data_IF_946094081064
#
_entry.id   IF_946094081064
#
_cell.length_a   1.000
_cell.length_b   1.000
_cell.length_c   1.000
_cell.angle_alpha   90.00
_cell.angle_beta   90.00
_cell.angle_gamma   90.00
#
_symmetry.space_group_name_H-M   'P 1'
#
loop_
_entity.id
_entity.type
_entity.pdbx_description
1 polymer ?
#
# COMPACT_ATOMS: atom_id res chain seq x y z
N UNK A 1 -9.66 -23.90 -10.42
CA UNK A 1 -8.78 -22.86 -9.92
C UNK A 1 -7.33 -21.99 -11.27
N UNK A 2 -7.66 -22.19 -12.45
CA UNK A 2 -7.36 -21.84 -13.44
C UNK A 2 -7.96 -20.50 -13.99
N UNK A 3 -8.95 -20.36 -13.78
CA UNK A 3 -10.05 -19.15 -14.04
C UNK A 3 -10.66 -18.29 -13.38
N UNK A 4 -9.56 -18.70 -11.58
CA UNK A 4 -9.91 -18.51 -10.97
C UNK A 4 -8.73 -16.93 -10.32
N UNK A 5 -8.78 -15.93 -10.59
CA UNK A 5 -7.89 -15.14 -9.43
C UNK A 5 -8.28 -15.17 -8.53
N UNK A 6 -6.91 -15.09 -7.57
CA UNK A 6 -7.25 -15.06 -5.97
C UNK A 6 -6.38 -14.18 -5.16
N UNK A 7 -7.10 -12.93 -4.94
CA UNK A 7 -6.09 -11.70 -3.76
C UNK A 7 -6.46 -12.31 -2.15
N UNK A 8 -5.51 -12.43 -2.10
CA UNK A 8 -5.13 -12.64 0.20
C UNK A 8 -4.57 -10.99 0.25
N UNK A 9 -5.21 -10.45 1.01
CA UNK A 9 -4.64 -9.01 1.92
C UNK A 9 -5.65 -8.85 3.03
N UNK A 10 -5.38 -7.71 3.50
CA UNK A 10 -5.56 -6.98 5.11
C UNK A 10 -6.48 -5.65 4.57
N UNK A 11 -7.68 -5.38 5.36
CA UNK A 11 -7.96 -3.72 5.64
C UNK A 11 -6.47 -2.77 6.20
N UNK A 12 -5.53 -3.41 6.66
CA UNK A 12 -5.09 -2.66 7.81
C UNK A 12 -3.81 -3.67 8.29
N UNK A 13 -2.61 -3.04 9.01
CA UNK A 13 -1.78 -3.70 9.63
C UNK A 13 -1.93 -3.84 11.38
N UNK A 14 -0.94 -4.77 11.71
CA UNK A 14 -0.89 -4.80 13.43
C UNK A 14 -0.01 -4.44 13.71
N UNK A 15 0.51 -3.64 14.76
CA UNK A 15 1.39 -3.73 15.99
C UNK A 15 1.25 -4.68 16.97
N UNK A 16 2.20 -5.55 17.15
CA UNK A 16 2.31 -6.74 18.26
C UNK A 16 3.39 -6.46 19.03
N UNK A 17 3.57 -5.33 19.73
CA UNK A 17 4.79 -4.93 20.22
C UNK A 17 5.61 -4.36 19.80
N UNK A 18 5.75 -4.22 18.78
CA UNK A 18 6.54 -3.21 17.66
C UNK A 18 6.43 -1.79 18.54
N UNK A 19 7.49 -1.32 18.90
CA UNK A 19 7.37 0.47 18.91
C UNK A 19 6.39 0.45 20.74
N UNK A 20 6.15 -0.83 21.16
CA UNK A 20 5.79 -0.36 22.45
C UNK A 20 4.14 -0.52 22.48
N UNK A 21 4.00 -0.75 21.19
CA UNK A 21 2.05 -1.10 20.59
C UNK A 21 1.39 -2.42 20.86
N UNK A 22 0.77 -2.40 20.91
CA UNK A 22 -0.30 -3.74 20.55
C UNK A 22 -1.61 -2.93 20.42
N UNK A 23 -2.14 -3.46 19.09
CA UNK A 23 -3.13 -2.63 17.73
C UNK A 23 -2.68 -1.94 16.80
N UNK A 24 -3.62 -1.41 16.04
CA UNK A 24 -3.15 -0.85 14.52
C UNK A 24 -2.83 0.69 14.71
N UNK A 25 -3.34 1.65 13.87
CA UNK A 25 -2.82 3.10 14.53
C UNK A 25 -3.72 3.65 15.09
N UNK A 26 -4.98 2.74 15.92
CA UNK A 26 -5.49 3.70 16.81
C UNK A 26 -4.93 2.98 18.06
N UNK A 27 -3.79 2.54 18.09
CA UNK A 27 -3.21 1.77 19.28
C UNK A 27 -2.85 2.75 20.34
N UNK A 28 -2.50 4.38 19.60
CA UNK A 28 -1.97 5.56 20.16
C UNK A 28 -3.02 6.57 19.77
N UNK A 29 -2.73 7.46 20.60
CA UNK A 29 -2.90 9.40 20.85
C UNK A 29 -1.99 9.93 20.31
N UNK A 30 -1.75 10.54 19.44
CA UNK A 30 -3.08 10.42 17.99
C UNK A 30 -2.82 8.99 17.32
N UNK A 31 -3.46 8.88 16.38
CA UNK A 31 -3.42 8.08 15.49
C UNK A 31 -1.79 7.72 14.78
N UNK A 32 -1.27 6.20 15.37
CA UNK A 32 0.35 6.06 14.68
C UNK A 32 -0.47 5.32 13.21
N UNK A 33 1.32 5.54 12.39
CA UNK A 33 0.89 5.58 10.88
C UNK A 33 2.39 4.26 10.61
N UNK A 34 3.11 4.21 11.38
CA UNK A 34 4.11 2.84 11.14
C UNK A 34 3.74 1.98 10.06
N UNK A 35 4.63 1.31 9.91
CA UNK A 35 4.51 0.31 8.65
C UNK A 35 3.94 -0.86 9.25
N UNK A 36 4.45 -1.41 10.05
CA UNK A 36 3.44 -2.40 10.99
C UNK A 36 1.96 -2.47 10.97
N UNK A 37 1.15 -1.12 11.55
CA UNK A 37 -0.09 -0.59 11.18
C UNK A 37 -0.20 -0.23 9.72
N UNK A 38 0.06 0.20 8.87
CA UNK A 38 -0.43 0.51 7.30
C UNK A 38 -0.06 -0.08 6.48
N UNK A 39 1.51 -1.16 6.27
CA UNK A 39 1.74 -2.44 5.57
C UNK A 39 0.94 -3.77 5.86
N UNK A 40 0.41 -3.72 4.76
CA UNK A 40 -0.45 -5.28 5.04
C UNK A 40 -0.67 -6.53 4.14
N UNK A 41 -0.29 -7.52 4.50
CA UNK A 41 -0.26 -8.55 3.44
C UNK A 41 -0.45 -8.76 2.09
N UNK A 42 -0.09 -8.68 0.70
CA UNK A 42 -0.73 -8.90 -0.66
C UNK A 42 -0.25 -10.01 -0.97
N UNK A 43 -0.95 -11.13 -1.92
CA UNK A 43 -0.53 -11.78 -2.49
C UNK A 43 -1.81 -12.26 -3.40
N UNK A 44 -1.48 -12.43 -4.46
CA UNK A 44 -2.46 -12.19 -6.14
C UNK A 44 -2.25 -13.64 -6.83
N UNK A 45 -2.72 -14.23 -7.31
CA UNK A 45 -2.15 -15.30 -7.91
C UNK A 45 -3.29 -16.07 -8.92
N UNK A 46 -3.26 -16.39 -10.12
CA UNK A 46 -4.01 -16.75 -11.31
C UNK A 46 -3.12 -17.98 -12.16
N UNK A 47 -2.97 -19.52 -11.50
CA UNK A 47 -2.54 -20.45 -12.19
C UNK A 47 -2.12 -20.20 -14.02
N UNK A 48 -1.33 -19.94 -14.53
CA UNK A 48 -0.82 -20.20 -15.71
C UNK A 48 -0.93 -19.06 -16.70
N UNK A 49 -1.62 -17.95 -15.42
CA UNK A 49 -1.54 -16.26 -15.97
C UNK A 49 -0.30 -15.42 -14.87
N UNK A 50 -0.42 -15.59 -13.94
CA UNK A 50 0.34 -14.56 -13.40
C UNK A 50 1.73 -14.86 -13.28
N UNK A 51 2.60 -14.31 -13.27
CA UNK A 51 4.34 -15.02 -12.90
C UNK A 51 4.57 -15.45 -11.70
N UNK A 52 4.49 -16.78 -11.48
CA UNK A 52 5.03 -17.61 -9.74
C UNK A 52 6.01 -17.00 -9.40
N UNK A 53 6.06 -17.38 -7.81
CA UNK A 53 6.86 -16.77 -7.04
C UNK A 53 7.84 -15.26 -7.48
N UNK A 54 7.06 -14.39 -7.90
CA UNK A 54 7.86 -13.29 -7.93
C UNK A 54 7.05 -12.34 -6.80
N UNK A 55 8.17 -11.35 -6.16
CA UNK A 55 8.07 -10.68 -4.81
C UNK A 55 8.20 -9.27 -5.50
N UNK A 56 7.18 -8.32 -5.47
CA UNK A 56 6.88 -7.02 -6.05
C UNK A 56 7.20 -6.39 -4.99
N UNK A 57 8.17 -5.27 -5.20
CA UNK A 57 8.86 -4.03 -4.58
C UNK A 57 8.34 -2.57 -4.56
N UNK A 58 7.58 -2.48 -5.48
CA UNK A 58 6.92 -1.24 -5.17
C UNK A 58 6.21 -0.75 -4.68
N UNK A 59 5.43 -0.07 -4.67
CA UNK A 59 3.98 0.44 -3.63
C UNK A 59 3.17 0.52 -4.25
N UNK A 60 2.09 0.26 -3.74
CA UNK A 60 0.69 -0.20 -3.82
C UNK A 60 -0.33 0.43 -2.69
N UNK A 61 -1.45 0.76 -3.21
CA UNK A 61 -2.59 0.84 -1.98
C UNK A 61 -3.74 0.33 -2.38
N UNK A 62 -4.55 0.29 -1.53
CA UNK A 62 -5.80 -0.24 -1.53
C UNK A 62 -6.34 -0.26 -2.70
N UNK A 63 -6.70 1.42 -2.79
CA UNK A 63 -7.85 1.72 -3.84
C UNK A 63 -6.89 1.60 -5.43
N UNK A 64 -5.70 1.07 -5.12
CA UNK A 64 -5.20 0.41 -6.62
C UNK A 64 -5.47 -0.97 -7.17
N UNK A 65 -6.49 -1.66 -6.37
CA UNK A 65 -6.98 -3.00 -6.29
C UNK A 65 -8.46 -2.84 -7.94
N UNK A 66 -9.05 -1.93 -7.27
CA UNK A 66 -10.26 -1.28 -8.35
C UNK A 66 -9.94 -1.51 -9.76
N UNK A 67 -9.64 -0.31 -10.08
CA UNK A 67 -8.63 0.31 -11.52
C UNK A 67 -7.98 -1.22 -12.02
N UNK A 68 -6.61 -1.76 -11.07
CA UNK A 68 -5.92 -2.50 -11.45
C UNK A 68 -7.17 -4.32 -11.81
N UNK A 69 -8.42 -4.77 -11.46
CA UNK A 69 -8.59 -5.40 -11.81
C UNK A 69 -9.51 -5.25 -12.95
N UNK A 70 -10.30 -3.91 -13.64
CA UNK A 70 -10.80 -3.99 -14.33
C UNK A 70 -9.93 -3.83 -16.02
N UNK A 71 -8.87 -3.13 -15.47
CA UNK A 71 -7.53 -3.28 -16.70
C UNK A 71 -7.02 -5.01 -16.72
N UNK A 72 -6.83 -5.73 -15.90
CA UNK A 72 -6.49 -6.71 -15.70
C UNK A 72 -7.25 -7.77 -16.73
N UNK A 73 -8.89 -7.80 -16.69
CA UNK A 73 -10.04 -8.10 -17.33
C UNK A 73 -10.39 -7.60 -18.46
N UNK A 74 -9.97 -6.55 -18.86
CA UNK A 74 -10.56 -5.94 -20.59
C UNK A 74 -11.65 -5.04 -19.99
N UNK A 75 -11.65 -4.81 -18.63
CA UNK A 75 -13.14 -4.38 -18.50
C UNK A 75 -12.85 -2.17 -18.76
N UNK A 76 -13.49 -1.57 -19.28
CA UNK A 76 -13.60 -0.15 -19.16
C UNK A 76 -13.57 0.67 -18.05
N UNK A 77 -13.02 1.35 -17.50
CA UNK A 77 -13.41 2.50 -16.54
C UNK A 77 -13.16 3.48 -16.81
N UNK A 78 -14.46 4.57 -17.55
CA UNK A 78 -14.82 5.82 -17.65
C UNK A 78 -14.35 6.99 -16.68
N UNK A 79 -14.08 6.11 -15.11
CA UNK A 79 -14.01 7.24 -14.36
C UNK A 79 -12.72 7.05 -13.72
N UNK A 80 -11.41 6.34 -14.48
CA UNK A 80 -10.56 6.05 -13.77
C UNK A 80 -9.55 7.48 -13.89
N UNK A 81 -9.95 8.47 -14.75
CA UNK A 81 -9.22 9.49 -14.32
C UNK A 81 -10.13 10.63 -13.48
N UNK A 82 -10.69 10.46 -13.11
CA UNK A 82 -11.49 10.84 -11.28
C UNK A 82 -10.78 10.08 -10.07
N UNK A 83 -10.55 9.40 -9.99
CA UNK A 83 -10.03 8.57 -8.89
C UNK A 83 -8.56 8.80 -8.87
N UNK A 84 -8.24 8.28 -7.52
CA UNK A 84 -6.96 8.01 -7.10
C UNK A 84 -6.05 6.91 -7.34
N UNK A 85 -6.36 6.04 -7.58
CA UNK A 85 -5.78 4.67 -8.30
C UNK A 85 -5.23 4.13 -9.15
N UNK A 86 -4.53 3.69 -9.26
CA UNK A 86 -3.50 3.67 -10.58
C UNK A 86 -3.30 1.76 -10.70
N UNK A 87 -3.71 1.67 -12.01
CA UNK A 87 -3.82 0.24 -12.59
C UNK A 87 -2.05 -0.60 -11.88
N UNK A 88 -1.83 -1.43 -11.71
CA UNK A 88 -0.28 -2.79 -11.71
C UNK A 88 -0.95 -3.21 -12.51
N UNK A 89 -1.85 -3.59 -13.37
CA UNK A 89 -2.18 -4.80 -14.26
C UNK A 89 -1.24 -5.61 -14.75
N UNK A 90 -0.21 -4.87 -15.79
CA UNK A 90 1.05 -4.76 -16.51
C UNK A 90 2.00 -5.73 -15.13
N UNK A 91 2.08 -5.48 -14.44
CA UNK A 91 2.97 -6.67 -13.16
C UNK A 91 2.50 -8.19 -13.15
N UNK A 92 1.23 -7.97 -13.44
CA UNK A 92 -0.22 -9.10 -13.39
C UNK A 92 0.23 -9.96 -14.61
N UNK A 93 0.42 -8.95 -15.56
CA UNK A 93 1.14 -10.02 -16.91
C UNK A 93 2.44 -10.58 -17.34
N UNK A 94 3.13 -9.87 -15.95
CA UNK A 94 4.79 -10.14 -15.65
C UNK A 94 5.43 -9.18 -17.08
N UNK A 95 4.78 -7.54 -17.30
CA UNK A 95 5.18 -6.81 -17.99
C UNK A 95 6.06 -6.10 -17.08
N UNK A 96 7.02 -5.37 -17.59
CA UNK A 96 7.68 -4.07 -16.67
C UNK A 96 6.70 -3.15 -16.26
N UNK A 97 6.81 -3.29 -15.17
CA UNK A 97 5.94 -1.74 -14.38
C UNK A 97 6.19 -0.69 -15.28
N UNK A 98 5.74 0.36 -15.81
CA UNK A 98 5.80 1.46 -16.52
C UNK A 98 6.40 2.37 -15.88
N UNK A 99 7.02 3.33 -16.70
CA UNK A 99 7.61 4.34 -16.13
C UNK A 99 7.35 4.88 -14.87
N UNK A 100 8.67 4.85 -13.94
CA UNK A 100 8.51 5.39 -12.43
C UNK A 100 7.78 6.85 -12.36
N UNK A 101 6.77 7.20 -12.31
CA UNK A 101 5.69 7.86 -11.43
C UNK A 101 6.02 7.78 -9.85
N UNK A 102 7.17 8.42 -9.06
CA UNK A 102 7.51 8.50 -8.22
C UNK A 102 5.87 8.07 -6.90
N UNK A 103 5.68 6.91 -6.78
CA UNK A 103 4.81 6.18 -6.36
C UNK A 103 4.89 6.81 -4.78
N UNK A 104 3.77 7.14 -4.73
CA UNK A 104 3.25 8.57 -3.18
C UNK A 104 1.94 7.30 -3.06
N UNK A 105 2.70 6.54 -1.63
CA UNK A 105 1.27 6.48 -0.93
C UNK A 105 1.29 7.35 0.23
N UNK A 106 -0.45 7.88 -0.24
CA UNK A 106 -1.18 8.25 1.17
C UNK A 106 -2.01 7.71 2.03
N UNK A 107 -1.90 7.83 3.11
CA UNK A 107 -2.72 7.13 4.50
C UNK A 107 -3.51 8.66 5.01
N UNK A 108 -4.97 8.11 5.57
CA UNK A 108 -5.40 8.92 6.35
C UNK A 108 -6.22 8.30 7.55
N UNK A 109 -5.68 8.44 8.69
CA UNK A 109 -6.41 8.12 9.98
C UNK A 109 -6.64 9.40 10.99
N UNK A 110 -8.00 10.31 11.18
CA UNK A 110 -8.11 11.18 11.98
C UNK A 110 -8.02 12.27 11.65
N UNK A 111 -7.25 12.72 12.56
CA UNK A 111 -6.57 13.95 12.17
C UNK A 111 -4.72 13.92 11.61
N UNK A 112 -4.59 12.57 11.65
CA UNK A 112 -3.37 11.95 11.05
C UNK A 112 -3.47 11.53 9.94
N UNK A 113 -2.00 12.36 9.02
CA UNK A 113 -2.00 12.34 7.53
C UNK A 113 -0.62 11.70 7.65
N UNK A 114 -0.29 10.78 6.13
CA UNK A 114 0.46 9.81 5.87
C UNK A 114 1.23 10.25 4.49
N UNK A 115 2.38 10.58 4.12
CA UNK A 115 3.04 10.47 2.80
C UNK A 115 3.91 9.66 2.74
N UNK A 116 3.98 8.75 1.72
CA UNK A 116 4.87 7.39 1.94
C UNK A 116 5.84 7.08 0.14
N UNK A 117 7.34 7.32 0.08
CA UNK A 117 8.04 7.51 -1.02
C UNK A 117 8.76 6.02 -0.49
N UNK A 118 9.14 5.09 -1.59
CA UNK A 118 10.11 4.04 -1.29
C UNK A 118 10.98 4.54 0.01
N UNK A 119 11.36 5.56 -0.28
CA UNK A 119 12.57 6.12 0.74
C UNK A 119 12.66 7.08 1.85
N UNK A 120 11.30 7.44 2.12
CA UNK A 120 11.01 8.10 2.58
C UNK A 120 9.84 8.15 3.48
N UNK A 121 9.02 8.70 4.85
CA UNK A 121 8.05 8.49 5.14
C UNK A 121 7.92 10.11 5.80
N UNK A 122 6.73 10.16 5.82
CA UNK A 122 6.34 11.99 6.28
C UNK A 122 4.67 11.96 7.37
N UNK A 123 4.68 11.80 8.32
CA UNK A 123 3.73 11.29 9.59
C UNK A 123 3.19 13.29 10.14
N UNK A 124 2.27 13.66 9.22
CA UNK A 124 1.20 15.00 9.39
C UNK A 124 0.49 14.92 10.27
N UNK A 125 0.41 15.54 11.79
CA UNK A 125 -0.62 15.81 12.87
C UNK A 125 -0.76 16.79 13.34
N UNK A 126 -2.27 16.96 12.94
CA UNK A 126 -2.88 18.42 13.32
C UNK A 126 -4.36 18.00 13.95
N UNK A 127 -4.82 18.65 15.06
CA UNK A 127 -3.87 19.89 15.97
C UNK A 127 -2.36 18.98 16.87
N UNK A 128 -2.64 17.58 16.70
CA UNK A 128 -1.94 16.91 17.86
C UNK A 128 -0.73 16.41 17.94
N UNK A 129 0.22 16.60 18.87
CA UNK A 129 1.66 15.58 18.41
C UNK A 129 2.72 16.17 17.88
N UNK A 130 3.77 16.00 17.88
CA UNK A 130 4.68 16.51 16.65
C UNK A 130 4.66 15.49 15.03
N UNK A 131 5.37 16.32 14.30
CA UNK A 131 5.26 15.38 12.72
C UNK A 131 6.45 14.52 12.95
N UNK A 132 6.24 13.26 11.94
CA UNK A 132 7.07 12.87 12.19
C UNK A 132 7.85 12.67 10.72
N UNK A 133 9.17 12.43 10.54
CA UNK A 133 9.93 12.48 9.46
C UNK A 133 11.08 10.76 9.42
N UNK A 134 10.92 9.77 8.50
CA UNK A 134 11.45 8.50 8.65
C UNK A 134 12.42 8.68 7.43
N UNK A 135 13.51 7.79 7.13
CA UNK A 135 14.47 7.87 6.02
C UNK A 135 14.10 5.75 6.06
N UNK A 136 13.42 5.62 5.37
CA UNK A 136 12.96 4.02 5.10
C UNK A 136 14.82 3.51 5.04
N UNK A 137 15.89 3.59 4.17
CA UNK A 137 16.84 3.30 3.74
C UNK A 137 17.43 3.22 4.97
N UNK A 138 17.72 4.24 5.82
CA UNK A 138 18.69 4.10 6.47
C UNK A 138 17.47 3.51 8.22
N UNK A 139 16.94 3.78 8.14
CA UNK A 139 16.07 3.45 9.51
C UNK A 139 14.53 2.57 8.99
N UNK A 140 14.25 1.37 8.86
CA UNK A 140 13.63 0.42 8.03
C UNK A 140 12.54 -0.01 9.02
N UNK A 141 12.98 0.31 10.70
CA UNK A 141 12.64 0.23 12.24
C UNK A 141 11.53 1.26 12.79
N UNK A 142 12.31 2.43 12.19
CA UNK A 142 11.53 4.01 12.27
C UNK A 142 11.23 4.31 14.08
N UNK A 143 12.56 4.44 14.16
CA UNK A 143 13.52 4.65 15.33
C UNK A 143 13.59 6.00 15.86
#
# INVERSE_FOLDING_TARGET
MEETLVIFTSDNGMNMGHHGIYGKGNGTFPPNMFDTSVKVPTIISRRGHIPQGQVIRSLHSHYDLMPTLLDYFGIENPDAHALPGHSFAPILRGEPAGEEAPIVVFDEYGPTRMIRTADWKYVHRVPYGPHELYDLVNDPNER
#
